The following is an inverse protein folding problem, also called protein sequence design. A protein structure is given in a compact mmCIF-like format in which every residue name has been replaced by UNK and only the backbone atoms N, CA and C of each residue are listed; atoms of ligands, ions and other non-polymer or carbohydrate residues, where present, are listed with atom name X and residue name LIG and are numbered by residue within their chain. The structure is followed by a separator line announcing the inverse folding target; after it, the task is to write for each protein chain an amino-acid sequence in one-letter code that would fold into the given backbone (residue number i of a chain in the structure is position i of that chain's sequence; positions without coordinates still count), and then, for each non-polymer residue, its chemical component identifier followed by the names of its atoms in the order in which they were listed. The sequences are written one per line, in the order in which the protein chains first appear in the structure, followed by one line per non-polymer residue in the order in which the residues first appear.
data_IF_001919708069
#
_entry.id   IF_001919708069
#
_cell.length_a   1.000
_cell.length_b   1.000
_cell.length_c   1.000
_cell.angle_alpha   90.00
_cell.angle_beta   90.00
_cell.angle_gamma   90.00
#
_symmetry.space_group_name_H-M   'P 1'
#
loop_
_entity.id
_entity.type
_entity.pdbx_description
1 polymer ?
#
# COMPACT_ATOMS: atom_id res chain seq x y z
N UNK A 1 52.06 -10.79 -36.29
CA UNK A 1 51.88 -12.13 -34.90
C UNK A 1 52.68 -11.53 -33.59
N UNK A 2 52.04 -12.40 -32.31
CA UNK A 2 52.14 -12.07 -30.84
C UNK A 2 52.02 -10.98 -30.39
N UNK A 3 51.24 -10.63 -29.23
CA UNK A 3 51.25 -9.34 -28.09
C UNK A 3 51.85 -10.29 -27.11
N UNK A 4 52.30 -9.56 -26.03
CA UNK A 4 52.81 -9.99 -24.43
C UNK A 4 53.32 -9.01 -24.27
N UNK A 5 52.63 -8.51 -23.20
CA UNK A 5 52.03 -9.07 -21.70
C UNK A 5 51.70 -8.07 -20.75
N UNK A 6 51.07 -9.04 -19.90
CA UNK A 6 50.05 -8.02 -18.76
C UNK A 6 49.87 -8.83 -17.25
N UNK A 7 50.06 -7.67 -15.95
CA UNK A 7 49.30 -6.90 -15.37
C UNK A 7 50.20 -5.92 -14.52
N UNK A 8 49.68 -4.93 -13.86
CA UNK A 8 49.73 -4.86 -12.16
C UNK A 8 49.65 -3.14 -12.80
N UNK A 9 49.00 -2.70 -11.12
CA UNK A 9 47.34 -3.42 -10.54
C UNK A 9 46.94 -2.20 -9.52
N UNK A 10 45.84 -2.33 -9.03
CA UNK A 10 45.46 -1.77 -7.98
C UNK A 10 44.26 -0.38 -8.75
N UNK A 11 42.96 -0.54 -9.05
CA UNK A 11 42.18 -1.14 -7.70
C UNK A 11 41.22 0.08 -7.05
N UNK A 12 40.41 0.34 -8.26
CA UNK A 12 39.38 1.53 -7.61
C UNK A 12 38.65 0.99 -6.06
N UNK A 13 38.33 1.58 -5.57
CA UNK A 13 37.02 1.79 -4.28
C UNK A 13 35.72 1.07 -5.01
N UNK A 14 35.18 0.13 -4.82
CA UNK A 14 33.98 -0.20 -4.85
C UNK A 14 32.78 0.52 -4.06
N UNK A 15 32.50 1.81 -4.45
CA UNK A 15 31.08 2.43 -3.72
C UNK A 15 30.21 1.22 -3.92
N UNK A 16 29.84 0.79 -2.82
CA UNK A 16 28.28 -0.18 -2.53
C UNK A 16 26.80 0.52 -2.94
N UNK A 17 26.50 0.66 -4.62
CA UNK A 17 25.08 1.83 -4.61
C UNK A 17 24.42 -0.11 -3.88
N UNK A 18 23.54 0.28 -2.77
CA UNK A 18 22.82 -0.32 -2.31
C UNK A 18 21.63 -0.27 -3.03
N UNK A 19 21.53 -1.30 -4.00
CA UNK A 19 20.12 -1.54 -4.80
C UNK A 19 19.08 -1.96 -3.60
N UNK A 20 18.45 -1.26 -2.94
CA UNK A 20 17.38 -0.54 -2.00
C UNK A 20 16.15 -1.44 -2.72
N UNK A 21 15.89 -3.18 -2.28
CA UNK A 21 14.86 -4.12 -2.87
C UNK A 21 13.72 -3.59 -2.95
N UNK A 22 13.00 -3.11 -4.29
CA UNK A 22 11.84 -2.99 -4.23
C UNK A 22 10.80 -3.22 -3.79
N UNK A 23 10.84 -4.56 -2.70
CA UNK A 23 10.04 -4.64 -1.60
C UNK A 23 9.88 -3.78 -0.32
N UNK A 24 11.23 -3.24 -0.15
CA UNK A 24 11.35 -2.19 1.28
C UNK A 24 10.47 -1.47 0.68
N UNK A 25 10.49 -0.56 -0.76
CA UNK A 25 9.76 0.10 -1.25
C UNK A 25 8.55 0.35 -0.72
N UNK A 26 7.92 -0.77 -1.26
CA UNK A 26 6.51 -1.21 -1.56
C UNK A 26 6.00 -1.00 0.00
N UNK A 27 6.78 -1.79 0.89
CA UNK A 27 6.49 -2.19 2.30
C UNK A 27 6.93 -0.78 3.56
N UNK A 28 7.79 0.14 2.91
CA UNK A 28 7.65 1.86 3.47
C UNK A 28 6.46 2.30 2.93
N UNK A 29 6.04 2.34 1.34
CA UNK A 29 4.95 3.32 0.88
C UNK A 29 3.76 2.91 1.70
N UNK A 30 3.79 1.56 2.19
CA UNK A 30 2.31 1.28 2.64
C UNK A 30 2.76 1.47 4.59
N UNK A 31 3.92 1.14 4.79
CA UNK A 31 4.24 2.34 6.53
C UNK A 31 3.40 3.11 6.52
N UNK A 32 3.94 3.95 5.31
CA UNK A 32 3.52 6.29 5.50
C UNK A 32 2.05 6.23 5.36
N UNK A 33 1.49 5.47 3.96
CA UNK A 33 0.07 5.56 3.95
C UNK A 33 -0.90 5.00 4.70
N UNK A 34 -0.70 3.93 5.36
CA UNK A 34 -1.53 3.15 6.24
C UNK A 34 -2.88 4.41 7.09
N UNK A 35 -2.40 5.27 7.88
CA UNK A 35 -2.93 5.74 8.59
C UNK A 35 -3.48 6.59 7.89
N UNK A 36 -2.99 7.57 6.55
CA UNK A 36 -4.11 8.23 5.82
C UNK A 36 -5.13 7.26 5.03
N UNK A 37 -4.82 6.48 4.37
CA UNK A 37 -5.97 5.57 4.39
C UNK A 37 -7.25 5.33 5.02
N UNK A 38 -6.60 4.60 6.41
CA UNK A 38 -7.43 5.05 7.46
C UNK A 38 -8.79 5.63 7.44
N UNK A 39 -7.98 7.11 7.40
CA UNK A 39 -8.55 8.08 7.90
C UNK A 39 -10.03 8.68 6.71
N UNK A 40 -9.35 7.86 5.28
CA UNK A 40 -10.11 8.12 4.36
C UNK A 40 -10.94 6.81 3.73
N UNK A 41 -11.17 5.85 5.12
CA UNK A 41 -11.81 4.78 3.94
C UNK A 41 -13.57 4.88 4.22
N UNK A 42 -14.32 6.12 4.48
CA UNK A 42 -15.57 6.37 4.29
C UNK A 42 -15.59 6.95 2.55
N UNK A 43 -14.43 7.48 1.99
CA UNK A 43 -14.59 7.69 0.60
C UNK A 43 -14.16 6.50 -0.23
N UNK A 44 -14.24 5.26 -0.08
CA UNK A 44 -13.65 3.85 -0.83
C UNK A 44 -14.52 3.82 -1.81
N UNK A 45 -14.36 3.06 -2.73
CA UNK A 45 -12.70 2.79 -2.95
C UNK A 45 -11.68 4.11 -3.66
N UNK A 46 -10.50 3.72 -3.02
CA UNK A 46 -9.74 5.12 -3.00
C UNK A 46 -8.50 4.62 -4.27
N UNK A 47 -7.89 5.28 -4.77
CA UNK A 47 -6.86 5.64 -5.07
C UNK A 47 -5.62 6.68 -4.62
N UNK A 48 -4.57 6.01 -3.77
CA UNK A 48 -3.41 6.87 -3.53
C UNK A 48 -2.20 7.23 -4.60
N UNK A 49 -1.94 8.64 -4.51
CA UNK A 49 -0.50 8.30 -5.74
C UNK A 49 0.55 9.04 -4.61
N UNK A 50 1.96 8.23 -5.16
CA UNK A 50 2.58 8.13 -4.63
C UNK A 50 3.64 8.62 -4.83
N UNK A 51 4.54 10.01 -4.99
CA UNK A 51 5.48 10.47 -5.42
C UNK A 51 6.65 10.84 -4.21
N UNK A 52 8.38 10.76 -4.80
CA UNK A 52 9.19 11.25 -3.55
C UNK A 52 9.30 12.71 -3.22
N UNK A 53 9.45 13.06 -2.67
CA UNK A 53 9.99 14.18 -2.17
C UNK A 53 11.13 14.42 -2.37
N UNK A 54 11.80 15.43 -3.88
CA UNK A 54 12.94 15.40 -4.10
C UNK A 54 14.02 16.51 -2.84
N UNK A 55 12.79 17.33 -1.54
CA UNK A 55 13.49 18.23 -1.74
C UNK A 55 13.59 18.01 0.21
N UNK A 56 13.37 16.67 0.95
CA UNK A 56 13.79 16.32 2.07
C UNK A 56 14.06 14.47 2.29
N UNK A 57 14.94 14.32 2.79
CA UNK A 57 15.50 12.98 2.79
C UNK A 57 14.68 12.04 3.34
N UNK A 58 14.29 10.78 3.29
CA UNK A 58 13.25 9.94 3.01
C UNK A 58 11.58 10.01 3.40
N UNK A 59 11.05 11.53 2.55
CA UNK A 59 9.56 11.53 2.97
C UNK A 59 8.86 10.89 1.81
N UNK A 60 7.76 10.63 2.16
CA UNK A 60 6.60 9.83 1.00
C UNK A 60 5.83 11.26 0.67
N UNK A 61 5.73 11.82 -0.29
CA UNK A 61 4.33 12.80 -0.45
C UNK A 61 3.81 11.70 -1.10
N UNK A 62 2.09 11.99 -0.67
CA UNK A 62 1.10 11.31 -0.72
C UNK A 62 0.20 11.79 -1.68
N UNK A 63 -1.53 11.47 -2.19
CA UNK A 63 -2.24 12.20 -2.83
C UNK A 63 -3.56 11.24 -2.71
N UNK A 64 -4.40 11.12 -1.86
CA UNK A 64 -5.14 10.45 -1.85
C UNK A 64 -6.57 10.58 -2.96
N UNK A 65 -7.32 9.95 -3.60
CA UNK A 65 -8.77 10.35 -4.02
C UNK A 65 -9.40 9.90 -3.96
N UNK A 66 -11.24 10.09 -4.44
CA UNK A 66 -11.77 8.71 -4.83
C UNK A 66 -11.44 8.07 -6.20
N UNK A 67 -11.52 6.58 -5.75
CA UNK A 67 -11.00 6.20 -7.63
C UNK A 67 -12.55 5.95 -7.90
N UNK A 68 -12.78 6.48 -9.66
CA UNK A 68 -13.52 5.83 -10.32
C UNK A 68 -12.95 5.71 -11.37
N UNK A 69 -13.53 4.04 -11.40
CA UNK A 69 -12.92 3.61 -13.04
C UNK A 69 -12.80 4.20 -14.43
N UNK A 70 -13.73 5.30 -14.58
CA UNK A 70 -14.58 5.42 -15.76
C UNK A 70 -12.85 6.86 -15.64
N UNK A 71 -12.94 7.60 -15.45
CA UNK A 71 -11.72 8.79 -15.48
C UNK A 71 -10.33 8.02 -15.39
N UNK A 72 -10.13 6.79 -15.32
CA UNK A 72 -8.65 6.06 -15.18
C UNK A 72 -7.81 6.31 -16.84
N UNK A 73 -8.69 6.39 -17.91
CA UNK A 73 -8.27 7.03 -19.54
C UNK A 73 -7.46 8.23 -19.24
N UNK A 74 -8.82 9.30 -19.01
CA UNK A 74 -7.74 10.80 -18.65
C UNK A 74 -6.99 11.01 -17.59
N UNK A 75 -6.92 10.28 -16.53
CA UNK A 75 -5.84 10.15 -15.75
C UNK A 75 -4.59 9.89 -16.46
N UNK A 76 -4.41 8.04 -16.72
CA UNK A 76 -3.60 7.92 -17.79
C UNK A 76 -3.05 9.28 -18.75
N UNK A 77 -3.78 9.43 -19.67
CA UNK A 77 -3.67 10.65 -20.58
C UNK A 77 -2.42 11.71 -19.81
N UNK A 78 -3.52 12.22 -19.14
CA UNK A 78 -2.49 13.81 -18.30
C UNK A 78 -0.72 12.97 -17.61
N UNK A 79 -1.23 11.78 -17.14
CA UNK A 79 0.83 11.55 -17.05
C UNK A 79 0.98 11.68 -18.42
N UNK A 80 1.15 10.50 -19.55
CA UNK A 80 1.20 10.32 -20.60
C UNK A 80 2.02 11.83 -21.18
N UNK A 81 1.02 12.64 -21.53
CA UNK A 81 0.82 14.35 -21.76
C UNK A 81 1.62 14.97 -20.81
N UNK A 82 2.22 14.73 -19.72
CA UNK A 82 2.92 15.64 -18.98
C UNK A 82 1.83 16.31 -18.34
N UNK A 83 0.52 17.05 -18.32
CA UNK A 83 -0.07 17.55 -17.70
C UNK A 83 -0.32 17.48 -16.17
N UNK A 84 0.02 16.52 -15.33
CA UNK A 84 0.10 15.77 -14.07
C UNK A 84 1.62 15.04 -14.18
N UNK A 85 2.35 15.24 -12.78
CA UNK A 85 3.55 14.47 -12.52
C UNK A 85 2.72 13.35 -12.13
N UNK A 86 3.77 12.00 -12.96
CA UNK A 86 3.15 10.52 -12.78
C UNK A 86 3.91 10.12 -12.03
N UNK A 87 3.26 9.42 -10.85
CA UNK A 87 3.64 8.97 -9.61
C UNK A 87 4.75 7.92 -9.53
N UNK A 88 5.44 8.38 -8.72
CA UNK A 88 5.95 6.44 -8.68
C UNK A 88 5.20 4.95 -8.35
N UNK A 89 4.61 5.32 -7.72
CA UNK A 89 3.46 4.16 -7.26
C UNK A 89 1.81 4.60 -7.00
N UNK A 90 0.94 3.76 -7.33
CA UNK A 90 -0.19 3.86 -7.00
C UNK A 90 -0.63 2.84 -6.05
N UNK A 91 -1.52 3.04 -5.23
CA UNK A 91 -1.81 2.51 -3.95
C UNK A 91 -3.81 2.28 -4.06
N UNK A 92 -4.46 1.37 -4.50
CA UNK A 92 -5.85 1.03 -4.58
C UNK A 92 -6.34 0.75 -3.51
N UNK A 93 -7.32 0.69 -2.79
CA UNK A 93 -8.05 0.40 -1.49
C UNK A 93 -9.39 0.47 -1.90
N UNK A 94 -9.96 -0.89 -1.82
CA UNK A 94 -11.59 -0.71 -1.84
C UNK A 94 -11.98 -1.96 -0.68
N UNK A 95 -13.29 -1.69 -0.21
CA UNK A 95 -13.92 -2.16 0.87
C UNK A 95 -14.16 -4.03 0.11
N UNK A 96 -13.86 -5.33 0.62
CA UNK A 96 -14.07 -6.46 0.93
C UNK A 96 -15.87 -6.96 1.02
N UNK A 97 -16.34 -7.45 0.10
CA UNK A 97 -17.73 -7.91 0.63
C UNK A 97 -17.18 -9.17 1.52
N UNK A 98 -17.58 -9.02 2.66
CA UNK A 98 -17.99 -10.90 3.36
C UNK A 98 -19.44 -11.50 2.80
N UNK A 99 -19.20 -12.36 2.05
CA UNK A 99 -19.95 -13.11 1.91
C UNK A 99 -20.98 -13.28 2.24
N UNK A 100 -20.63 -13.84 3.53
CA UNK A 100 -21.89 -14.64 4.45
C UNK A 100 -21.72 -14.16 6.16
N UNK A 101 -22.10 -12.27 6.25
CA UNK A 101 -22.01 -11.94 7.57
C UNK A 101 -24.09 -11.45 7.50
N UNK A 102 -24.18 -12.66 7.98
CA UNK A 102 -25.87 -12.65 8.43
C UNK A 102 -26.18 -11.84 10.00
N UNK A 103 -26.86 -11.07 9.00
CA UNK A 103 -27.64 -9.19 10.29
C UNK A 103 -27.41 -10.56 11.63
N UNK A 104 -26.75 -10.06 12.73
CA UNK A 104 -26.57 -10.49 14.43
C UNK A 104 -26.74 -8.95 15.26
N UNK A 105 -27.81 -8.49 15.24
CA UNK A 105 -28.50 -7.75 16.73
C UNK A 105 -28.12 -6.62 16.69
N UNK A 106 -28.73 -5.38 16.52
CA UNK A 106 -28.59 -4.16 16.36
C UNK A 106 -28.38 -4.32 18.38
N UNK A 107 -27.40 -3.70 19.00
CA UNK A 107 -26.71 -2.97 20.21
C UNK A 107 -25.57 -2.74 20.21
N UNK A 108 -25.07 -1.46 19.99
CA UNK A 108 -24.18 -0.42 20.24
C UNK A 108 -22.79 -1.35 19.58
N UNK A 109 -22.80 -1.96 18.71
CA UNK A 109 -21.42 -2.91 18.39
C UNK A 109 -20.88 -2.61 17.60
N UNK A 110 -19.28 -3.39 18.10
CA UNK A 110 -18.15 -2.80 17.04
C UNK A 110 -18.77 -3.10 15.70
N UNK A 111 -18.40 -1.97 14.98
CA UNK A 111 -18.00 -2.72 13.55
C UNK A 111 -16.81 -2.15 12.98
N UNK A 112 -16.77 -4.26 12.60
CA UNK A 112 -15.51 -4.19 11.63
C UNK A 112 -15.53 -4.23 10.61
N UNK A 113 -14.96 -4.49 10.03
CA UNK A 113 -14.74 -4.55 8.10
C UNK A 113 -13.41 -4.94 7.63
N UNK A 114 -13.33 -5.32 6.56
CA UNK A 114 -11.88 -5.77 5.93
C UNK A 114 -11.76 -4.70 4.47
N UNK A 115 -10.73 -4.73 4.27
CA UNK A 115 -10.21 -4.04 3.04
C UNK A 115 -9.33 -4.37 2.11
N UNK A 116 -9.62 -4.41 0.45
CA UNK A 116 -8.18 -5.29 0.02
C UNK A 116 -7.36 -3.52 -0.51
N UNK A 117 -6.32 -3.85 -0.56
CA UNK A 117 -5.27 -3.00 -0.75
C UNK A 117 -4.46 -3.47 -1.88
N UNK A 118 -4.29 -2.94 -3.04
CA UNK A 118 -3.23 -3.54 -4.37
C UNK A 118 -2.12 -2.19 -4.42
N UNK A 119 -0.93 -3.17 -4.33
CA UNK A 119 0.08 -1.35 -4.26
C UNK A 119 0.77 -1.97 -6.02
N UNK A 120 1.02 -0.89 -7.18
CA UNK A 120 1.97 -0.91 -7.80
C UNK A 120 2.52 -0.22 -7.74
N UNK A 121 4.24 -0.34 -7.79
CA UNK A 121 5.40 0.91 -8.25
C UNK A 121 5.80 0.81 -9.58
N UNK A 122 6.23 2.19 -10.06
CA UNK A 122 6.75 2.38 -11.36
C UNK A 122 7.95 1.74 -11.75
N UNK A 123 7.94 1.07 -12.62
CA UNK A 123 9.32 0.74 -13.25
C UNK A 123 9.14 -0.59 -13.68
N UNK A 124 10.17 -1.46 -14.26
CA UNK A 124 10.13 -3.13 -14.76
C UNK A 124 10.11 -3.58 -13.84
N UNK A 125 10.18 -4.78 -13.25
CA UNK A 125 10.63 -6.16 -12.58
C UNK A 125 9.81 -5.49 -11.05
N UNK A 126 9.18 -4.80 -11.41
CA UNK A 126 8.39 -4.10 -9.85
C UNK A 126 6.93 -4.63 -9.76
N UNK A 127 6.69 -5.98 -9.29
CA UNK A 127 5.53 -6.71 -9.19
C UNK A 127 4.37 -5.71 -8.07
N UNK A 128 3.26 -5.85 -8.27
CA UNK A 128 2.33 -5.71 -7.34
C UNK A 128 2.30 -6.08 -6.15
N UNK A 129 2.16 -5.66 -5.06
CA UNK A 129 1.80 -6.39 -3.84
C UNK A 129 0.54 -5.92 -3.46
N UNK A 130 0.00 -6.97 -2.77
CA UNK A 130 -1.54 -7.06 -2.33
C UNK A 130 -1.29 -6.70 -0.80
N UNK A 131 -2.50 -5.95 0.49
CA UNK A 131 -2.39 -6.23 1.34
C UNK A 131 -3.69 -6.58 1.91
N UNK A 132 -3.98 -6.93 3.36
CA UNK A 132 -5.52 -6.58 3.65
C UNK A 132 -5.40 -5.77 4.88
N UNK A 133 -6.36 -4.55 5.25
CA UNK A 133 -6.50 -4.09 5.98
C UNK A 133 -7.97 -4.43 6.95
N UNK A 134 -7.98 -5.31 8.13
CA UNK A 134 -8.81 -5.27 9.31
C UNK A 134 -9.22 -3.65 9.85
N UNK A 135 -10.12 -3.23 10.05
CA UNK A 135 -10.68 -2.40 10.75
C UNK A 135 -11.61 -2.53 11.76
N UNK A 136 -11.42 -2.56 13.12
CA UNK A 136 -12.36 -2.22 13.91
C UNK A 136 -12.97 -1.40 14.50
N UNK A 137 -14.14 -0.15 14.79
CA UNK A 137 -14.84 0.74 15.39
C UNK A 137 -15.38 0.56 16.34
N UNK A 138 -15.13 1.10 17.84
CA UNK A 138 -15.20 0.96 19.08
C UNK A 138 -15.81 2.29 18.91
N UNK A 139 -16.97 2.39 19.35
CA UNK A 139 -17.63 3.88 20.05
C UNK A 139 -18.28 3.89 21.44
N UNK A 140 -17.91 4.93 22.37
CA UNK A 140 -18.26 5.05 23.87
C UNK A 140 -19.57 5.14 23.25
N UNK A 141 -20.59 4.30 23.97
CA UNK A 141 -22.03 4.59 24.65
C UNK A 141 -22.53 5.81 24.88
N UNK A 142 -23.36 6.47 24.41
CA UNK A 142 -23.96 7.89 24.78
C UNK A 142 -23.05 9.07 25.10
N UNK A 143 -22.95 9.77 23.76
CA UNK A 143 -22.87 11.57 24.64
C UNK A 143 -21.61 12.00 24.08
N UNK A 144 -20.62 11.22 23.30
CA UNK A 144 -19.18 12.36 23.27
C UNK A 144 -19.21 11.61 21.83
N UNK A 145 -18.68 12.14 20.64
CA UNK A 145 -18.74 11.57 19.75
C UNK A 145 -17.21 10.97 19.01
N UNK A 146 -16.60 10.51 20.27
CA UNK A 146 -15.12 10.04 20.23
C UNK A 146 -14.76 8.69 19.91
N UNK A 147 -14.89 8.41 18.85
CA UNK A 147 -14.75 6.87 18.41
C UNK A 147 -13.08 6.39 17.54
N UNK A 148 -12.85 5.70 18.29
CA UNK A 148 -11.22 5.06 18.05
C UNK A 148 -11.24 3.80 17.10
N UNK A 149 -10.96 3.99 16.10
CA UNK A 149 -10.66 2.94 14.98
C UNK A 149 -9.24 2.03 14.81
N UNK A 150 -9.43 0.89 15.41
CA UNK A 150 -8.10 -0.20 15.70
C UNK A 150 -8.16 -1.01 14.08
N UNK A 151 -6.44 -0.75 14.10
CA UNK A 151 -6.71 -1.96 12.71
C UNK A 151 -5.69 -2.45 12.83
N UNK A 152 -5.26 -3.67 11.37
CA UNK A 152 -4.28 -4.65 11.12
C UNK A 152 -4.46 -4.69 10.08
N UNK A 153 -3.14 -4.73 9.47
CA UNK A 153 -2.82 -4.79 8.42
C UNK A 153 -1.46 -6.03 8.18
N UNK A 154 -1.96 -6.75 6.92
CA UNK A 154 -1.27 -8.30 6.74
C UNK A 154 -0.71 -7.98 5.30
N UNK A 155 0.40 -8.37 5.10
CA UNK A 155 0.85 -8.55 3.33
C UNK A 155 0.51 -9.72 3.13
N UNK A 156 -0.23 -10.21 2.02
CA UNK A 156 -0.82 -11.23 1.11
C UNK A 156 0.53 -11.90 0.43
N UNK A 157 0.72 -13.45 1.03
CA UNK A 157 1.74 -14.01 0.11
C UNK A 157 0.72 -15.28 -0.86
N UNK A 158 -0.17 -15.30 -0.66
CA UNK A 158 -1.17 -16.57 -1.53
C UNK A 158 -2.79 -15.89 -1.67
N UNK A 159 -3.21 -15.77 -2.60
CA UNK A 159 -4.71 -15.68 -2.49
C UNK A 159 -5.42 -17.20 -2.56
N UNK A 160 -5.07 -18.08 -1.71
CA UNK A 160 -5.66 -19.53 -1.77
C UNK A 160 -6.25 -19.66 -0.25
N UNK A 161 -6.15 -18.49 0.54
CA UNK A 161 -7.17 -18.59 1.83
C UNK A 161 -7.73 -17.41 1.58
N UNK A 162 -9.28 -17.32 2.67
CA UNK A 162 -9.94 -15.95 2.61
C UNK A 162 -8.99 -14.90 3.48
N UNK A 163 -9.83 -13.54 3.35
CA UNK A 163 -8.99 -12.48 4.49
C UNK A 163 -8.94 -12.98 5.69
N UNK A 164 -10.11 -13.31 6.08
CA UNK A 164 -10.07 -13.60 7.88
C UNK A 164 -9.38 -14.34 8.50
N UNK A 165 -9.36 -15.68 7.20
CA UNK A 165 -8.07 -16.86 7.75
C UNK A 165 -7.07 -16.25 7.24
N UNK A 166 -6.30 -15.22 6.44
CA UNK A 166 -5.17 -14.40 6.68
C UNK A 166 -5.00 -13.54 8.15
N UNK A 167 -5.75 -13.00 8.74
CA UNK A 167 -5.73 -12.44 9.74
C UNK A 167 -5.86 -13.47 11.38
N UNK A 168 -6.58 -14.30 11.37
CA UNK A 168 -6.02 -15.15 12.22
C UNK A 168 -5.03 -16.28 12.30
N UNK A 169 -4.51 -16.36 10.99
CA UNK A 169 -3.40 -17.12 10.83
C UNK A 169 -2.03 -16.69 11.04
N UNK A 170 -2.12 -15.00 10.70
CA UNK A 170 -0.80 -14.15 11.11
C UNK A 170 -0.69 -13.92 12.78
N UNK A 171 -1.63 -14.11 13.66
CA UNK A 171 -1.08 -14.12 15.40
C UNK A 171 -0.87 -15.46 15.66
N UNK A 172 -1.34 -16.50 14.91
CA UNK A 172 -0.54 -18.04 15.80
C UNK A 172 0.77 -18.07 14.89
N UNK A 173 1.52 -17.08 14.49
CA UNK A 173 2.97 -17.67 15.20
C UNK A 173 3.62 -18.26 16.00
N UNK A 174 3.49 -19.46 16.72
CA UNK A 174 4.11 -20.03 17.52
C UNK A 174 5.03 -21.48 16.30
#
# INVERSE_FOLDING_TARGET
MASLGIHYGGGGGGGAGATVSTENVIDKWMKDSVVEIVKNLRETPLLVHVYSDSGSGDSTRLKTEKAVPDDWPLMKSKWEDGTTPLPEGVIFVEQLKEEDAADDSGGESEITRAWGILVQAKGEGCGPACYLLKTSRAGAGSGLGLCCTHFCLVKVKSFRETAEAQFKNCWLLN
#
